data_IF_287628522770
#
_entry.id   IF_287628522770
#
_cell.length_a   1.000
_cell.length_b   1.000
_cell.length_c   1.000
_cell.angle_alpha   90.00
_cell.angle_beta   90.00
_cell.angle_gamma   90.00
#
_symmetry.space_group_name_H-M   'P 1'
#
loop_
_entity.id
_entity.type
_entity.pdbx_description
1 polymer ?
#
# COMPACT_ATOMS: atom_id res chain seq x y z
N UNK A 1 -13.48 6.87 -4.06
CA UNK A 1 -12.09 7.15 -3.15
C UNK A 1 -11.43 5.51 -3.23
N UNK A 2 -10.27 5.90 -3.41
CA UNK A 2 -9.35 4.94 -3.88
C UNK A 2 -8.61 4.36 -2.78
N UNK A 3 -8.56 3.04 -2.77
CA UNK A 3 -8.15 2.44 -1.00
C UNK A 3 -6.69 1.70 -1.82
N UNK A 4 -5.83 2.46 -0.63
CA UNK A 4 -4.32 2.06 -0.27
C UNK A 4 -4.08 0.82 0.96
N UNK A 5 -3.90 -0.58 0.36
CA UNK A 5 -3.61 -1.56 1.33
C UNK A 5 -2.27 -1.84 1.47
N UNK A 6 -1.60 -1.24 2.52
CA UNK A 6 -0.30 -1.82 2.89
C UNK A 6 -0.37 -2.88 3.87
N UNK A 7 0.87 -4.37 3.20
CA UNK A 7 0.82 -5.25 3.94
C UNK A 7 2.39 -5.90 4.13
N UNK A 8 2.73 -5.73 5.78
CA UNK A 8 3.95 -5.38 6.41
C UNK A 8 3.93 -7.21 6.77
N UNK A 9 5.25 -7.51 7.07
CA UNK A 9 5.86 -8.60 8.42
C UNK A 9 5.73 -8.36 9.26
N UNK A 10 6.08 -9.21 10.50
CA UNK A 10 6.10 -9.61 11.83
C UNK A 10 7.00 -10.16 12.28
N UNK A 11 8.03 -9.56 12.49
CA UNK A 11 8.22 -8.42 12.76
C UNK A 11 8.68 -7.43 11.21
N UNK A 12 8.21 -5.93 11.42
CA UNK A 12 8.57 -5.37 10.33
C UNK A 12 9.87 -5.25 9.88
N UNK A 13 10.48 -5.41 8.66
CA UNK A 13 11.70 -5.24 8.04
C UNK A 13 12.01 -4.12 7.69
N UNK A 14 13.18 -3.64 7.74
CA UNK A 14 13.23 -2.04 7.51
C UNK A 14 12.42 -1.51 5.81
N UNK A 15 11.81 -2.22 4.48
CA UNK A 15 11.54 -1.80 4.17
C UNK A 15 9.67 -1.96 4.42
N UNK A 16 9.16 -2.75 4.74
CA UNK A 16 8.14 -2.48 5.50
C UNK A 16 7.88 -1.11 6.71
N UNK A 17 8.50 -0.74 7.59
CA UNK A 17 8.68 0.45 8.00
C UNK A 17 8.51 1.38 7.00
N UNK A 18 9.74 1.61 5.78
CA UNK A 18 9.57 2.49 4.65
C UNK A 18 7.92 3.02 4.13
N UNK A 19 7.82 1.84 3.30
CA UNK A 19 6.37 1.79 2.80
C UNK A 19 4.91 2.07 3.95
N UNK A 20 4.93 1.60 4.89
CA UNK A 20 4.36 2.28 5.56
C UNK A 20 4.52 3.55 5.96
N UNK A 21 5.75 4.62 6.35
CA UNK A 21 6.20 5.80 6.42
C UNK A 21 5.37 6.74 4.93
N UNK A 22 6.05 5.98 4.05
CA UNK A 22 5.31 6.53 2.86
C UNK A 22 3.88 6.44 2.66
N UNK A 23 3.41 5.80 2.89
CA UNK A 23 1.84 5.44 2.89
C UNK A 23 1.13 6.63 3.52
N UNK A 24 1.43 6.47 5.10
CA UNK A 24 1.22 7.56 5.97
C UNK A 24 1.31 8.87 5.37
N UNK A 25 1.86 9.44 4.74
CA UNK A 25 2.64 10.93 4.18
C UNK A 25 1.40 11.41 3.07
N UNK A 26 1.14 10.03 2.51
CA UNK A 26 0.48 10.33 0.92
C UNK A 26 -0.85 10.61 1.57
N UNK A 27 -1.36 9.34 2.42
CA UNK A 27 -2.58 9.84 2.82
C UNK A 27 -3.14 10.66 3.24
N UNK A 28 -2.26 11.54 4.25
CA UNK A 28 -2.26 12.77 4.59
C UNK A 28 -2.51 13.60 4.26
N UNK A 29 -1.97 13.91 2.60
CA UNK A 29 -1.84 14.53 1.69
C UNK A 29 -3.26 14.73 0.52
N UNK A 30 -3.64 13.67 0.61
CA UNK A 30 -5.30 12.91 -0.42
C UNK A 30 -6.11 13.06 0.73
N UNK A 31 -6.14 13.34 1.94
CA UNK A 31 -7.50 13.11 2.89
C UNK A 31 -8.89 13.27 2.33
N UNK A 32 -10.06 12.11 2.66
CA UNK A 32 -11.22 12.18 2.03
C UNK A 32 -11.40 11.23 0.41
N UNK A 33 -10.37 11.28 -0.11
CA UNK A 33 -9.79 10.66 -1.19
C UNK A 33 -9.08 9.59 -1.52
N UNK A 34 -8.12 9.37 -0.50
CA UNK A 34 -7.65 7.93 0.04
C UNK A 34 -8.19 7.38 1.17
N UNK A 35 -8.29 6.13 1.05
CA UNK A 35 -8.57 5.30 2.77
C UNK A 35 -6.92 4.59 2.50
N UNK A 36 -6.64 4.66 4.00
CA UNK A 36 -5.30 3.67 4.17
C UNK A 36 -5.96 2.70 4.92
N UNK A 37 -5.11 1.35 4.50
CA UNK A 37 -5.18 0.15 5.48
C UNK A 37 -3.81 -0.53 5.79
N UNK A 38 -3.39 -0.33 6.72
CA UNK A 38 -2.30 -1.45 6.83
C UNK A 38 -2.56 -2.56 7.86
N UNK A 39 -1.84 -3.58 7.21
CA UNK A 39 -2.53 -4.94 7.91
C UNK A 39 -0.60 -5.99 8.08
N UNK A 40 -0.51 -5.63 9.60
CA UNK A 40 0.66 -6.47 10.09
C UNK A 40 0.51 -7.89 10.44
N UNK A 41 1.51 -8.50 9.67
CA UNK A 41 1.52 -10.10 10.06
C UNK A 41 0.29 -10.78 9.63
N UNK A 42 -0.14 -11.90 10.61
CA UNK A 42 -1.58 -12.54 10.24
C UNK A 42 -2.48 -11.65 10.40
N UNK A 43 -2.88 -10.48 10.33
CA UNK A 43 -4.12 -9.67 9.98
C UNK A 43 -4.22 -9.32 8.78
N UNK A 44 -3.35 -9.76 7.80
CA UNK A 44 -3.61 -9.40 6.37
C UNK A 44 -3.70 -10.71 5.82
N UNK A 45 -3.43 -11.61 6.21
CA UNK A 45 -2.80 -13.13 5.51
C UNK A 45 -4.37 -13.72 4.84
N UNK A 46 -5.36 -13.19 5.26
CA UNK A 46 -6.92 -13.64 3.78
C UNK A 46 -6.49 -12.60 2.82
N UNK A 47 -6.28 -11.17 3.00
CA UNK A 47 -5.94 -10.58 1.91
C UNK A 47 -4.86 -10.78 0.94
N UNK A 48 -3.47 -11.13 1.92
CA UNK A 48 -2.39 -10.90 1.03
C UNK A 48 -3.03 -12.35 0.60
N UNK A 49 -3.27 -13.68 0.38
CA UNK A 49 -3.96 -14.75 -0.31
C UNK A 49 -4.74 -14.54 -1.54
N UNK A 50 -5.59 -13.80 -0.88
CA UNK A 50 -7.11 -13.70 -2.18
C UNK A 50 -6.18 -12.56 -3.34
N UNK A 51 -5.03 -11.39 -2.50
CA UNK A 51 -4.90 -10.76 -3.87
C UNK A 51 -3.40 -11.32 -4.65
N UNK A 52 -3.13 -12.64 -3.99
CA UNK A 52 -1.60 -13.39 -4.70
C UNK A 52 -0.40 -12.97 -4.68
N UNK A 53 -0.10 -12.22 -3.29
CA UNK A 53 1.13 -11.58 -3.04
C UNK A 53 1.77 -12.39 -3.00
N UNK A 54 3.28 -12.17 -3.11
CA UNK A 54 4.02 -13.04 -3.31
C UNK A 54 5.13 -12.69 -1.75
N UNK A 55 5.35 -11.90 -1.57
CA UNK A 55 6.14 -11.17 -0.77
C UNK A 55 5.68 -9.57 -0.01
N UNK A 56 5.95 -9.50 1.12
CA UNK A 56 6.61 -8.37 1.40
C UNK A 56 7.80 -7.49 1.85
N UNK A 57 7.90 -5.60 2.29
CA UNK A 57 6.40 -5.12 1.93
C UNK A 57 5.53 -5.41 0.47
N UNK A 58 4.43 -4.85 0.38
CA UNK A 58 3.80 -4.52 -0.28
C UNK A 58 2.25 -3.87 -0.10
N UNK A 59 2.50 -2.87 -1.37
CA UNK A 59 1.15 -2.10 -1.61
C UNK A 59 0.29 -2.67 -2.39
N UNK A 60 -1.14 -2.57 -2.24
CA UNK A 60 -2.12 -2.85 -2.96
C UNK A 60 -3.37 -1.78 -3.31
N UNK A 61 -3.36 -1.10 -4.62
CA UNK A 61 -4.24 -0.05 -4.49
C UNK A 61 -5.66 -0.73 -5.58
N UNK A 62 -6.94 -0.59 -4.51
CA UNK A 62 -8.05 -0.61 -5.52
C UNK A 62 -8.37 -2.47 -5.52
N UNK A 63 -7.27 -3.24 -4.46
CA UNK A 63 -6.94 -4.54 -4.95
C UNK A 63 -6.73 -5.29 -6.55
N UNK A 64 -6.24 -4.40 -6.87
CA UNK A 64 -5.94 -4.95 -8.25
C UNK A 64 -4.59 -4.39 -8.54
N UNK A 65 -3.57 -2.87 -8.43
CA UNK A 65 -2.39 -2.73 -9.03
C UNK A 65 -1.53 -3.08 -7.66
N UNK A 66 -0.50 -3.83 -8.35
CA UNK A 66 0.20 -4.45 -6.84
C UNK A 66 1.56 -4.13 -6.98
N UNK A 67 2.40 -3.38 -5.54
CA UNK A 67 3.48 -3.28 -5.82
C UNK A 67 4.40 -4.18 -4.48
N UNK A 68 5.20 -5.28 -4.69
CA UNK A 68 5.58 -5.96 -3.98
C UNK A 68 7.20 -5.89 -3.56
N UNK A 69 7.98 -6.63 -2.36
CA UNK A 69 9.14 -7.10 -2.28
C UNK A 69 10.10 -5.57 -2.07
N UNK A 70 9.63 -4.74 -2.29
CA UNK A 70 10.48 -3.07 -1.99
C UNK A 70 9.34 -2.10 -1.56
N UNK A 71 9.94 -1.15 -0.70
CA UNK A 71 9.55 0.37 -0.90
C UNK A 71 9.58 0.79 -2.29
N UNK A 72 8.19 1.10 -2.90
CA UNK A 72 8.57 2.34 -3.75
C UNK A 72 8.96 3.46 -3.37
N UNK A 73 9.43 4.35 -4.99
CA UNK A 73 9.49 5.92 -4.67
C UNK A 73 7.62 6.29 -5.03
N UNK A 74 7.93 7.64 -3.93
CA UNK A 74 6.54 8.49 -3.58
C UNK A 74 6.07 8.51 -5.26
N UNK A 75 6.78 8.93 -6.27
CA UNK A 75 6.12 8.78 -7.91
C UNK A 75 5.96 7.39 -8.13
N UNK A 76 6.13 6.39 -7.99
CA UNK A 76 5.56 5.17 -8.56
C UNK A 76 4.31 5.05 -7.14
N UNK A 77 4.67 5.14 -6.23
CA UNK A 77 3.13 5.00 -5.73
C UNK A 77 2.02 6.22 -5.90
N UNK A 78 2.45 7.56 -6.34
CA UNK A 78 1.28 8.30 -6.78
C UNK A 78 0.93 8.04 -8.09
N UNK A 79 1.64 6.97 -9.22
CA UNK A 79 0.97 6.52 -10.49
C UNK A 79 0.41 5.52 -10.15
N UNK A 80 0.35 4.25 -9.17
CA UNK A 80 -0.26 3.52 -9.01
C UNK A 80 -1.50 4.02 -8.47
N UNK A 81 -2.02 4.79 -7.23
CA UNK A 81 -2.91 5.90 -7.06
C UNK A 81 -3.65 6.38 -7.95
N UNK A 82 -3.20 7.35 -9.18
CA UNK A 82 -3.52 7.84 -10.65
C UNK A 82 -4.26 6.66 -11.20
N UNK A 83 -3.55 5.84 -11.28
CA UNK A 83 -4.31 4.38 -12.45
C UNK A 83 -4.99 3.76 -11.46
N UNK A 84 -5.20 3.64 -10.43
CA UNK A 84 -6.52 3.01 -9.33
C UNK A 84 -7.53 3.89 -9.17
N UNK A 85 -7.33 5.35 -10.15
CA UNK A 85 -8.46 6.12 -9.94
C UNK A 85 -8.26 7.59 -9.17
N UNK A 86 -7.48 7.99 -8.60
CA UNK A 86 -7.13 8.97 -7.82
C UNK A 86 -6.83 10.38 -8.48
N UNK A 87 -8.11 11.23 -8.93
CA UNK A 87 -8.28 12.49 -9.32
C UNK A 87 -7.02 13.14 -8.71
N UNK A 88 -5.55 13.62 -8.76
CA UNK A 88 -4.47 13.89 -8.44
C UNK A 88 -4.97 15.75 -8.94
N UNK A 89 -5.55 17.06 -8.34
CA UNK A 89 -5.97 17.93 -8.77
C UNK A 89 -4.58 18.61 -9.01
#
# INVERSE_FOLDING_TARGET
MVKLEIFSGDPPCPGCVAIIELAQRVAVRYEGELELAIYEGAEGLEKFEAYKLFCVPAAVVNGSIRIEGMCPSEATLNNALREGGLCLK
#
